data_IF_995886102326
#
_entry.id   IF_995886102326
#
_cell.length_a   1.000
_cell.length_b   1.000
_cell.length_c   1.000
_cell.angle_alpha   90.00
_cell.angle_beta   90.00
_cell.angle_gamma   90.00
#
_symmetry.space_group_name_H-M   'P 1'
#
loop_
_entity.id
_entity.type
_entity.pdbx_description
1 polymer ?
#
# COMPACT_ATOMS: atom_id res chain seq x y z
N UNK A 1 9.68 16.09 15.22
CA UNK A 1 8.46 16.47 14.58
C UNK A 1 8.35 15.88 13.23
N UNK A 2 7.97 14.56 12.97
CA UNK A 2 7.85 13.46 11.70
C UNK A 2 7.33 14.28 10.49
N UNK A 3 7.92 14.66 9.49
CA UNK A 3 6.83 15.10 8.52
C UNK A 3 5.53 14.24 8.32
N UNK A 4 4.26 14.85 7.90
CA UNK A 4 2.96 14.17 7.95
C UNK A 4 3.52 13.38 5.91
N UNK A 5 3.58 12.12 6.07
CA UNK A 5 3.80 11.22 5.20
C UNK A 5 2.62 11.43 4.04
N UNK A 6 1.66 11.80 4.50
CA UNK A 6 -0.06 12.15 3.85
C UNK A 6 -0.69 12.98 4.58
N UNK A 7 -0.56 14.05 4.38
CA UNK A 7 -1.34 15.36 5.36
C UNK A 7 -2.79 14.83 5.47
N UNK A 8 -3.12 15.00 6.97
CA UNK A 8 -4.38 14.42 7.94
C UNK A 8 -4.58 13.29 7.51
N UNK A 9 -3.60 12.22 7.61
CA UNK A 9 -3.26 10.54 7.82
C UNK A 9 -2.45 10.19 8.80
N UNK A 10 -2.58 9.66 9.72
CA UNK A 10 -1.79 9.01 10.76
C UNK A 10 -0.98 7.76 10.35
N UNK A 11 0.45 7.32 10.51
CA UNK A 11 0.90 6.30 9.87
C UNK A 11 0.72 5.53 11.26
N UNK A 12 0.44 4.63 11.23
CA UNK A 12 0.10 3.21 12.25
C UNK A 12 1.42 2.12 12.70
N UNK A 13 0.58 1.35 12.29
CA UNK A 13 1.24 -0.01 13.03
C UNK A 13 1.72 -0.72 11.39
N UNK A 14 2.82 -1.66 11.68
CA UNK A 14 2.66 -2.42 10.54
C UNK A 14 1.97 -3.43 10.43
N UNK A 15 1.26 -4.15 9.39
CA UNK A 15 0.66 -4.69 8.81
C UNK A 15 0.92 -6.51 8.25
N UNK A 16 2.56 -6.07 7.36
CA UNK A 16 3.24 -7.09 6.84
C UNK A 16 4.35 -6.66 6.18
N UNK A 17 5.45 -7.55 6.57
CA UNK A 17 6.94 -7.46 5.67
C UNK A 17 6.54 -8.06 4.40
N UNK A 18 7.75 -7.72 3.39
CA UNK A 18 8.56 -8.75 2.51
C UNK A 18 9.55 -7.64 1.68
N UNK A 19 10.04 -8.98 1.06
CA UNK A 19 12.10 -9.29 1.21
C UNK A 19 12.28 -7.26 0.10
N UNK A 20 11.05 -6.29 -0.15
CA UNK A 20 11.37 -5.32 -0.74
C UNK A 20 10.05 -4.22 -0.30
N UNK A 21 9.47 -4.57 0.08
CA UNK A 21 7.75 -3.96 0.73
C UNK A 21 7.13 -4.13 2.19
N UNK A 22 6.92 -2.69 2.39
CA UNK A 22 6.39 -2.83 3.92
C UNK A 22 4.70 -2.77 3.99
N UNK A 23 3.73 -3.20 4.15
CA UNK A 23 2.82 -2.52 4.11
C UNK A 23 2.50 -2.23 5.51
N UNK A 24 1.54 -0.55 5.65
CA UNK A 24 1.54 -0.19 6.99
C UNK A 24 -0.12 0.34 6.76
N UNK A 25 -0.76 0.40 8.28
CA UNK A 25 -2.07 1.14 8.41
C UNK A 25 -2.37 2.26 8.43
N UNK A 26 -2.79 3.22 7.61
CA UNK A 26 -3.43 4.76 7.72
C UNK A 26 -4.37 4.67 8.05
N UNK A 27 -4.71 5.97 8.87
CA UNK A 27 -5.89 6.55 9.39
C UNK A 27 -6.31 7.48 9.17
N UNK A 28 -6.88 7.99 8.70
CA UNK A 28 -7.86 9.55 8.84
C UNK A 28 -7.91 10.01 9.80
N UNK A 29 -7.58 11.34 9.70
CA UNK A 29 -7.44 11.89 11.59
C UNK A 29 -8.89 12.26 11.78
N UNK A 30 -9.82 12.83 10.11
CA UNK A 30 -11.35 13.43 10.68
C UNK A 30 -12.24 12.19 10.30
N UNK A 31 -12.22 11.64 9.58
CA UNK A 31 -12.84 10.82 9.57
C UNK A 31 -12.99 9.14 10.11
N UNK A 32 -11.31 9.07 10.73
CA UNK A 32 -11.36 7.31 11.39
C UNK A 32 -11.15 6.62 9.97
N UNK A 33 -11.38 6.52 9.02
CA UNK A 33 -11.31 5.84 7.73
C UNK A 33 -9.83 5.57 7.78
N UNK A 34 -9.90 4.06 7.43
CA UNK A 34 -8.23 3.56 7.32
C UNK A 34 -8.07 2.52 6.12
N UNK A 35 -7.17 2.66 5.31
CA UNK A 35 -6.50 2.11 4.30
C UNK A 35 -4.96 1.38 4.56
N UNK A 36 -4.70 0.52 4.13
CA UNK A 36 -3.28 -0.36 3.77
C UNK A 36 -2.77 0.65 2.99
N UNK A 37 -1.46 1.38 3.40
CA UNK A 37 -0.03 1.51 2.68
C UNK A 37 1.07 0.11 1.59
N UNK A 38 0.91 0.20 1.19
CA UNK A 38 2.24 -1.02 0.80
C UNK A 38 3.26 0.24 -0.14
N UNK A 39 3.97 0.13 1.03
CA UNK A 39 5.75 1.27 0.43
C UNK A 39 6.88 0.08 -0.18
N UNK A 40 7.06 0.37 -1.17
CA UNK A 40 7.72 0.06 -1.97
C UNK A 40 9.51 0.23 -2.70
N UNK A 41 10.33 -0.36 -2.03
CA UNK A 41 11.42 0.31 -2.79
C UNK A 41 11.85 -0.06 -4.19
N UNK A 42 12.48 1.14 -4.73
CA UNK A 42 12.45 0.94 -6.04
C UNK A 42 13.88 1.34 -6.04
N UNK A 43 14.72 0.03 -5.88
CA UNK A 43 16.29 0.52 -6.12
C UNK A 43 16.77 1.03 -7.55
N UNK A 44 17.48 1.37 -8.12
CA UNK A 44 18.02 1.69 -9.45
C UNK A 44 18.75 1.08 -10.24
N UNK A 45 18.91 -0.19 -9.39
CA UNK A 45 19.24 -1.75 -10.18
C UNK A 45 17.73 -2.41 -10.46
N UNK A 46 16.86 -1.61 -10.24
CA UNK A 46 15.32 -2.74 -10.48
C UNK A 46 15.01 -1.69 -11.61
N UNK A 47 15.67 -0.87 -12.35
CA UNK A 47 14.74 -0.63 -13.82
C UNK A 47 13.77 -1.08 -14.78
N UNK A 48 14.30 -2.43 -14.50
CA UNK A 48 13.51 -3.76 -15.18
C UNK A 48 11.99 -3.86 -15.02
N UNK A 49 12.30 -3.99 -13.19
CA UNK A 49 10.66 -4.35 -12.54
C UNK A 49 9.96 -3.15 -12.45
N UNK A 50 9.97 -1.40 -12.49
CA UNK A 50 9.02 -1.12 -12.56
C UNK A 50 8.08 -0.84 -13.85
N UNK A 51 8.46 -1.33 -14.67
CA UNK A 51 7.71 -1.39 -15.78
C UNK A 51 6.54 -2.62 -15.52
N UNK A 52 6.84 -4.25 -14.39
CA UNK A 52 6.51 -4.70 -13.93
C UNK A 52 5.71 -4.61 -13.02
N UNK A 53 6.29 -3.16 -12.09
CA UNK A 53 5.26 -2.96 -10.65
C UNK A 53 3.96 -1.65 -11.41
N UNK A 54 4.54 -0.96 -12.47
CA UNK A 54 3.48 -0.27 -13.25
C UNK A 54 2.07 -1.00 -13.83
N UNK A 55 2.46 -2.07 -14.49
CA UNK A 55 1.51 -3.08 -15.07
C UNK A 55 0.78 -3.71 -13.85
N UNK A 56 1.23 -4.42 -12.57
CA UNK A 56 0.71 -4.73 -11.59
C UNK A 56 -0.52 -3.60 -11.17
N UNK A 57 0.09 -2.27 -11.30
CA UNK A 57 -1.00 -1.29 -10.14
C UNK A 57 -1.77 -1.13 -11.26
N UNK A 58 -1.54 -1.04 -12.46
CA UNK A 58 -2.29 -1.09 -13.10
C UNK A 58 -3.44 -1.74 -13.46
N UNK A 59 -3.22 -3.09 -13.48
CA UNK A 59 -4.44 -4.03 -13.74
C UNK A 59 -5.09 -4.15 -12.32
N UNK A 60 -4.59 -3.97 -11.53
CA UNK A 60 -5.07 -3.63 -10.08
C UNK A 60 -6.02 -2.59 -9.56
N UNK A 61 -5.74 -1.43 -10.49
CA UNK A 61 -7.07 -0.27 -10.49
C UNK A 61 -7.92 -0.37 -10.95
N UNK A 62 -8.16 -1.49 -12.32
CA UNK A 62 -9.38 -1.95 -12.97
C UNK A 62 -10.27 -3.06 -12.29
N UNK A 63 -9.70 -3.57 -11.12
CA UNK A 63 -10.16 -4.82 -10.59
C UNK A 63 -11.29 -3.93 -9.61
N UNK A 64 -12.79 -3.97 -9.18
CA UNK A 64 -13.97 -3.48 -8.88
C UNK A 64 -14.66 -4.73 -8.57
N UNK A 65 -14.88 -5.68 -7.59
CA UNK A 65 -15.27 -6.36 -7.07
C UNK A 65 -14.97 -6.80 -5.18
N UNK A 66 -15.99 -6.95 -4.66
CA UNK A 66 -16.42 -7.63 -3.10
C UNK A 66 -14.90 -8.05 -2.55
N UNK A 67 -14.95 -9.32 -3.49
CA UNK A 67 -14.29 -10.00 -2.98
C UNK A 67 -12.24 -9.83 -3.57
N UNK A 68 -12.04 -8.76 -3.94
CA UNK A 68 -10.67 -8.81 -4.18
C UNK A 68 -10.41 -6.99 -3.78
N UNK A 69 -9.10 -7.05 -3.01
CA UNK A 69 -9.13 -5.94 -2.30
C UNK A 69 -9.00 -4.70 -3.21
N UNK A 70 -10.03 -3.78 -3.03
CA UNK A 70 -9.39 -2.69 -3.65
C UNK A 70 -8.25 -2.00 -3.54
N UNK A 71 -7.86 -1.26 -4.89
CA UNK A 71 -6.79 -0.75 -5.19
C UNK A 71 -7.54 1.14 -5.21
N UNK A 72 -7.20 1.78 -4.13
CA UNK A 72 -7.91 3.35 -4.30
C UNK A 72 -6.47 4.08 -5.05
N UNK A 73 -5.55 3.74 -4.94
CA UNK A 73 -4.50 4.88 -5.83
C UNK A 73 -2.77 4.51 -5.58
N UNK A 74 -1.84 5.20 -6.38
CA UNK A 74 -0.32 4.94 -5.87
C UNK A 74 -0.02 6.03 -6.36
N UNK A 75 1.31 6.81 -5.54
CA UNK A 75 2.05 7.57 -5.55
C UNK A 75 3.49 7.54 -5.74
N UNK A 76 4.61 8.07 -6.27
CA UNK A 76 6.08 7.74 -6.23
C UNK A 76 6.60 8.84 -5.09
N UNK A 77 7.67 8.36 -4.76
CA UNK A 77 8.50 9.38 -4.41
C UNK A 77 9.56 9.33 -4.12
N UNK A 78 11.18 9.80 -4.81
CA UNK A 78 11.94 9.33 -5.11
C UNK A 78 11.92 8.22 -5.65
N UNK A 79 13.02 7.42 -4.79
CA UNK A 79 12.79 6.07 -5.20
C UNK A 79 12.07 4.80 -4.75
N UNK A 80 10.84 5.05 -4.20
CA UNK A 80 9.65 4.69 -3.69
C UNK A 80 8.53 4.70 -4.01
N UNK A 81 7.45 3.36 -4.24
CA UNK A 81 6.53 3.29 -4.78
C UNK A 81 5.55 3.05 -3.84
N UNK A 82 4.35 4.13 -3.26
CA UNK A 82 2.92 3.75 -2.60
C UNK A 82 2.03 3.54 -3.45
N UNK A 83 1.17 2.48 -2.69
CA UNK A 83 0.27 1.90 -3.51
C UNK A 83 -0.76 1.81 -2.22
N UNK A 84 -2.20 2.52 -2.49
CA UNK A 84 -2.98 3.17 -1.19
C UNK A 84 -4.05 1.50 -1.64
N UNK A 85 -4.73 0.45 -0.72
CA UNK A 85 -5.13 -0.45 -0.75
C UNK A 85 -6.21 -0.76 0.47
N UNK A 86 -7.46 -1.16 0.13
CA UNK A 86 -8.28 -1.47 1.09
C UNK A 86 -7.76 -2.14 2.23
N UNK A 87 -8.05 -1.33 3.19
CA UNK A 87 -7.48 -2.47 4.87
C UNK A 87 -8.59 -3.42 4.92
N UNK A 88 -8.10 -4.53 4.90
CA UNK A 88 -8.39 -5.92 5.66
C UNK A 88 -8.40 -6.20 6.52
N UNK A 89 -8.71 -5.75 7.88
CA UNK A 89 -9.08 -6.06 9.25
C UNK A 89 -9.28 -7.35 9.41
N UNK A 90 -9.74 -8.61 9.29
CA UNK A 90 -9.71 -9.82 9.52
C UNK A 90 -8.35 -10.54 9.14
N UNK A 91 -7.35 -9.61 9.03
CA UNK A 91 -6.24 -10.80 9.01
C UNK A 91 -6.05 -11.78 7.98
N UNK A 92 -5.06 -13.07 7.59
CA UNK A 92 -5.09 -13.24 6.72
C UNK A 92 -5.45 -14.57 6.32
N UNK A 93 -5.38 -15.28 5.65
CA UNK A 93 -6.25 -16.77 5.77
C UNK A 93 -5.70 -17.67 6.31
N UNK A 94 -4.24 -17.58 6.03
CA UNK A 94 -3.01 -18.43 6.47
C UNK A 94 -2.82 -18.92 7.83
N UNK A 95 -3.32 -17.96 8.70
CA UNK A 95 -3.30 -17.73 10.33
C UNK A 95 -4.22 -18.69 10.65
N UNK A 96 -5.60 -19.05 9.95
CA UNK A 96 -6.94 -19.92 10.24
C UNK A 96 -6.95 -21.28 9.75
N UNK A 97 -5.87 -21.60 9.04
CA UNK A 97 -5.69 -23.10 8.88
C UNK A 97 -4.53 -24.03 8.88
#
# INVERSE_FOLDING_TARGET
MGKEFIEGWDLMQILGEGTFAEVKLLVNRSTGEACAVKEIDLPRAFLNKENDVRKEICVHKLLKHRNIVQCYGSRIDGSRQFIFLEYCSGGELFDRI
#
